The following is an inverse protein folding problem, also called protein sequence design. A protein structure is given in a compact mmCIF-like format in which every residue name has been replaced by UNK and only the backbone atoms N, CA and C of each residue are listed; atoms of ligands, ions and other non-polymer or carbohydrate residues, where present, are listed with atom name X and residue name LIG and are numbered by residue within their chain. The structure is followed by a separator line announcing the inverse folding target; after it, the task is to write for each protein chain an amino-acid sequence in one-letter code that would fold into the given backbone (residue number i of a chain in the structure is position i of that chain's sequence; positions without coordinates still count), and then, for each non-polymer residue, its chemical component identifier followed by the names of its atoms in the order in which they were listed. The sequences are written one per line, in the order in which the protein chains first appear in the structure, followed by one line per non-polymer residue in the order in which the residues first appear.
data_IF_910491360769
#
_entry.id   IF_910491360769
#
_cell.length_a   1.000
_cell.length_b   1.000
_cell.length_c   1.000
_cell.angle_alpha   90.00
_cell.angle_beta   90.00
_cell.angle_gamma   90.00
#
_symmetry.space_group_name_H-M   'P 1'
#
loop_
_entity.id
_entity.type
_entity.pdbx_description
1 polymer ?
#
# COMPACT_ATOMS: atom_id res chain seq x y z
N UNK A 1 15.49 8.98 -20.48
CA UNK A 1 14.06 8.98 -19.77
C UNK A 1 13.86 7.78 -19.87
N UNK A 2 13.28 7.34 -18.46
CA UNK A 2 12.96 5.73 -17.88
C UNK A 2 12.41 5.68 -19.20
N UNK A 3 12.53 4.06 -18.72
CA UNK A 3 11.92 3.19 -20.10
C UNK A 3 10.09 3.17 -19.10
N UNK A 4 9.07 2.97 -19.98
CA UNK A 4 8.04 2.49 -19.10
C UNK A 4 8.04 1.22 -18.79
N UNK A 5 7.51 0.68 -17.04
CA UNK A 5 7.35 0.20 -16.65
C UNK A 5 6.71 -1.47 -17.14
N UNK A 6 7.05 -2.74 -18.18
CA UNK A 6 5.54 -3.50 -18.38
C UNK A 6 5.10 -4.09 -17.50
N UNK A 7 3.45 -3.85 -18.01
CA UNK A 7 2.51 -4.14 -16.98
C UNK A 7 2.00 -5.79 -17.63
N UNK A 8 2.16 -6.82 -17.32
CA UNK A 8 1.48 -7.73 -17.46
C UNK A 8 -0.07 -8.04 -17.60
N UNK A 9 -0.25 -8.79 -18.50
CA UNK A 9 -2.25 -9.00 -19.01
C UNK A 9 -2.31 -10.20 -18.85
N UNK A 10 -3.14 -10.72 -18.28
CA UNK A 10 -3.30 -12.43 -17.54
C UNK A 10 -4.95 -12.19 -17.71
N UNK A 11 -5.51 -13.55 -17.69
CA UNK A 11 -7.46 -13.59 -16.89
C UNK A 11 -6.82 -14.49 -15.99
N UNK A 12 -8.31 -14.85 -15.28
CA UNK A 12 -7.97 -15.41 -13.81
C UNK A 12 -8.01 -16.94 -14.53
N UNK A 13 -8.73 -17.11 -15.25
CA UNK A 13 -8.90 -18.39 -15.79
C UNK A 13 -7.39 -19.24 -16.45
N UNK A 14 -6.62 -18.15 -17.44
CA UNK A 14 -5.49 -18.33 -18.14
C UNK A 14 -4.61 -19.81 -16.83
N UNK A 15 -3.98 -20.99 -17.55
CA UNK A 15 -3.05 -21.91 -16.82
C UNK A 15 -2.00 -21.10 -16.30
N UNK A 16 -1.52 -21.76 -15.35
CA UNK A 16 -0.54 -21.95 -14.40
C UNK A 16 0.83 -22.27 -15.50
N UNK A 17 1.47 -21.56 -15.83
CA UNK A 17 2.71 -21.00 -16.55
C UNK A 17 4.28 -21.41 -15.86
N UNK A 18 3.97 -21.72 -14.36
CA UNK A 18 5.47 -21.42 -14.01
C UNK A 18 6.56 -20.05 -14.05
N UNK A 19 5.83 -19.03 -14.52
CA UNK A 19 6.46 -17.77 -14.79
C UNK A 19 5.74 -16.55 -13.95
N UNK A 20 4.58 -16.15 -15.01
CA UNK A 20 4.26 -14.96 -14.55
C UNK A 20 2.72 -15.28 -13.81
N UNK A 21 2.15 -16.80 -13.83
CA UNK A 21 0.98 -16.85 -13.14
C UNK A 21 1.20 -18.53 -12.40
N UNK A 22 1.36 -18.15 -11.08
CA UNK A 22 1.44 -19.55 -10.49
C UNK A 22 0.90 -19.67 -9.18
N UNK A 23 1.74 -20.69 -8.14
CA UNK A 23 0.53 -21.17 -6.70
C UNK A 23 1.39 -20.61 -5.52
N UNK A 24 1.44 -19.56 -4.91
CA UNK A 24 2.10 -18.84 -3.79
C UNK A 24 1.64 -19.33 -2.65
N UNK A 25 2.18 -19.78 -1.90
CA UNK A 25 2.26 -20.12 -0.73
C UNK A 25 3.04 -19.22 0.23
N UNK A 26 2.17 -17.34 0.80
CA UNK A 26 2.22 -16.46 1.17
C UNK A 26 3.18 -16.67 2.52
N UNK A 27 3.72 -15.65 2.70
CA UNK A 27 4.40 -15.11 3.91
C UNK A 27 3.06 -15.54 5.22
N UNK A 28 3.29 -16.36 6.34
CA UNK A 28 2.43 -16.82 7.38
C UNK A 28 1.72 -17.70 6.84
N UNK A 29 2.00 -18.25 5.83
CA UNK A 29 0.73 -19.63 5.57
C UNK A 29 1.83 -20.96 5.74
N UNK A 30 3.30 -20.57 6.42
CA UNK A 30 4.84 -21.80 5.80
C UNK A 30 4.29 -23.18 6.65
N UNK A 31 3.56 -22.88 7.48
CA UNK A 31 2.97 -24.16 8.35
C UNK A 31 1.82 -25.16 7.62
N UNK A 32 1.04 -24.34 6.90
CA UNK A 32 -0.09 -24.56 5.75
C UNK A 32 0.68 -25.41 4.44
N UNK A 33 -0.75 -26.20 3.82
CA UNK A 33 -0.57 -26.72 2.21
C UNK A 33 -1.57 -25.67 1.45
N UNK A 34 -1.80 -24.79 2.32
CA UNK A 34 -2.82 -23.84 1.35
C UNK A 34 -1.82 -22.66 0.34
N UNK A 35 -2.27 -23.46 -0.98
CA UNK A 35 -1.33 -22.17 -2.16
C UNK A 35 -2.91 -21.39 -2.59
N UNK A 36 -2.30 -19.92 -3.19
CA UNK A 36 -2.93 -19.60 -4.09
C UNK A 36 -2.69 -18.69 -5.46
N UNK A 37 -3.55 -19.15 -6.22
CA UNK A 37 -3.16 -18.38 -7.70
C UNK A 37 -2.44 -16.88 -7.94
N UNK A 38 -1.96 -16.43 -8.46
CA UNK A 38 -1.37 -15.60 -8.28
C UNK A 38 -0.54 -14.99 -9.77
N UNK A 39 -0.58 -13.61 -10.26
CA UNK A 39 -0.34 -12.89 -11.45
C UNK A 39 0.63 -12.29 -11.15
N UNK A 40 1.90 -12.19 -11.86
CA UNK A 40 3.28 -11.04 -11.57
C UNK A 40 2.38 -10.08 -12.47
N UNK A 41 2.16 -8.93 -12.17
CA UNK A 41 1.66 -7.87 -12.99
C UNK A 41 2.53 -6.91 -13.35
N UNK A 42 4.35 -6.86 -12.49
CA UNK A 42 5.20 -6.84 -12.80
C UNK A 42 6.20 -7.26 -12.24
N UNK A 43 7.87 -6.99 -12.36
CA UNK A 43 8.65 -7.73 -11.55
C UNK A 43 8.74 -7.62 -10.06
N UNK A 44 8.64 -8.24 -9.15
CA UNK A 44 8.71 -8.61 -7.99
C UNK A 44 6.97 -8.03 -7.51
N UNK A 45 6.22 -8.00 -8.17
CA UNK A 45 4.74 -7.57 -7.79
C UNK A 45 3.62 -8.60 -8.20
N UNK A 46 3.06 -9.06 -7.52
CA UNK A 46 2.11 -10.32 -7.45
C UNK A 46 0.40 -9.78 -6.56
N UNK A 47 -0.42 -10.32 -7.63
CA UNK A 47 -1.56 -9.90 -7.26
C UNK A 47 -2.24 -11.70 -7.10
N UNK A 48 -3.04 -11.66 -5.82
CA UNK A 48 -3.60 -12.26 -5.74
C UNK A 48 -5.26 -12.02 -4.91
N UNK A 49 -5.86 -12.59 -6.26
CA UNK A 49 -7.30 -11.99 -6.16
C UNK A 49 -8.29 -12.73 -5.23
N UNK A 50 -7.72 -12.90 -4.18
CA UNK A 50 -8.94 -13.43 -2.78
C UNK A 50 -8.71 -12.40 -1.62
N UNK A 51 -9.34 -12.60 -0.77
CA UNK A 51 -9.45 -11.96 0.29
C UNK A 51 -8.55 -11.87 1.05
N UNK A 52 -8.41 -10.95 1.49
CA UNK A 52 -7.27 -10.76 2.46
C UNK A 52 -7.85 -11.49 4.52
N UNK A 53 -7.62 -12.53 3.98
CA UNK A 53 -8.31 -13.26 5.68
C UNK A 53 -7.14 -14.10 7.23
N UNK A 54 -5.59 -13.73 6.76
CA UNK A 54 -4.74 -13.80 7.23
C UNK A 54 -4.75 -13.42 9.15
N UNK A 55 -4.60 -14.30 10.14
CA UNK A 55 -4.92 -13.58 11.18
C UNK A 55 -6.41 -13.05 11.69
N UNK A 56 -7.37 -12.93 10.83
CA UNK A 56 -8.18 -12.95 11.04
C UNK A 56 -9.60 -13.44 11.16
N UNK A 57 -10.46 -13.66 12.35
CA UNK A 57 -11.34 -14.33 12.28
C UNK A 57 -12.47 -14.15 11.18
N UNK A 58 -13.26 -15.08 10.71
CA UNK A 58 -14.09 -15.11 9.73
C UNK A 58 -15.43 -14.67 10.18
N UNK A 59 -15.95 -14.00 10.89
CA UNK A 59 -17.08 -13.46 11.81
C UNK A 59 -16.83 -11.95 11.20
N UNK A 60 -15.91 -11.42 11.88
CA UNK A 60 -15.39 -10.56 10.84
C UNK A 60 -15.43 -9.97 9.61
N UNK A 61 -16.25 -11.17 8.96
CA UNK A 61 -16.23 -10.38 7.38
C UNK A 61 -18.16 -9.86 6.99
N UNK A 62 -18.46 -11.00 8.62
CA UNK A 62 -20.18 -9.79 8.21
C UNK A 62 -20.17 -8.37 9.14
N UNK A 63 -21.26 -8.09 8.78
CA UNK A 63 -21.29 -6.59 9.21
C UNK A 63 -21.80 -6.56 10.31
N UNK A 64 -20.50 -5.86 11.65
CA UNK A 64 -20.78 -5.64 12.81
C UNK A 64 -22.32 -4.72 12.90
N UNK A 65 -22.62 -4.53 14.42
CA UNK A 65 -23.51 -4.13 14.35
C UNK A 65 -23.18 -2.63 14.36
N UNK A 66 -21.88 -2.02 14.60
CA UNK A 66 -21.25 -0.67 15.08
C UNK A 66 -19.98 -0.40 14.93
N UNK A 67 -19.31 0.38 14.18
CA UNK A 67 -17.82 0.41 14.08
C UNK A 67 -17.37 1.36 15.65
N UNK A 68 -16.12 0.72 15.51
CA UNK A 68 -15.53 1.22 17.03
C UNK A 68 -15.09 2.61 16.65
N UNK A 69 -14.42 3.39 15.57
CA UNK A 69 -14.03 4.57 15.47
C UNK A 69 -13.79 4.93 13.42
N UNK A 70 -13.78 5.95 13.51
CA UNK A 70 -13.47 6.14 11.88
C UNK A 70 -15.25 6.53 11.15
N UNK A 71 -14.70 6.82 9.62
CA UNK A 71 -16.25 7.17 9.05
C UNK A 71 -16.87 5.61 8.73
N UNK A 72 -17.69 5.62 8.00
CA UNK A 72 -18.91 4.94 7.54
C UNK A 72 -17.58 3.39 7.03
N UNK A 73 -18.18 2.30 7.12
CA UNK A 73 -17.21 0.51 6.16
C UNK A 73 -18.70 0.45 5.57
N UNK A 74 -18.35 -0.71 4.69
CA UNK A 74 -19.02 -1.48 3.81
C UNK A 74 -18.55 -3.21 3.97
N UNK A 75 -19.17 -4.05 4.22
CA UNK A 75 -19.41 -5.62 4.66
C UNK A 75 -19.52 -6.28 3.78
N UNK A 76 -19.27 -6.97 2.88
CA UNK A 76 -20.13 -8.45 2.07
C UNK A 76 -18.89 -9.55 2.26
N UNK A 77 -19.50 -10.12 3.04
CA UNK A 77 -18.71 -11.87 2.83
C UNK A 77 -18.35 -12.68 1.99
N UNK A 78 -18.82 -12.17 0.97
CA UNK A 78 -19.09 -12.90 -0.48
C UNK A 78 -18.46 -12.47 -1.23
N UNK A 79 -18.06 -10.80 -1.08
CA UNK A 79 -16.78 -10.47 -2.01
C UNK A 79 -15.68 -11.29 -2.94
N UNK A 80 -15.63 -11.32 -4.13
CA UNK A 80 -14.55 -11.85 -4.80
C UNK A 80 -14.34 -14.05 -4.32
N UNK A 81 -16.03 -14.23 -4.66
CA UNK A 81 -16.02 -15.37 -3.95
C UNK A 81 -16.17 -16.45 -4.96
N UNK A 82 -16.27 -15.85 -6.13
CA UNK A 82 -16.52 -16.29 -7.89
C UNK A 82 -15.26 -15.87 -8.76
N UNK A 83 -15.18 -16.66 -9.19
CA UNK A 83 -13.70 -16.44 -10.30
C UNK A 83 -14.29 -15.62 -11.48
N UNK A 84 -15.11 -14.87 -11.30
CA UNK A 84 -15.86 -14.22 -12.16
C UNK A 84 -15.56 -12.58 -11.54
N UNK A 85 -15.65 -12.94 -10.54
CA UNK A 85 -15.34 -11.64 -9.77
C UNK A 85 -13.96 -11.46 -9.90
N UNK A 86 -13.46 -12.43 -9.29
CA UNK A 86 -11.56 -12.60 -9.37
C UNK A 86 -11.29 -12.17 -10.17
N UNK A 87 -11.60 -12.37 -11.53
CA UNK A 87 -11.27 -12.45 -12.97
C UNK A 87 -11.20 -10.54 -13.26
N UNK A 88 -12.91 -10.08 -12.72
CA UNK A 88 -13.64 -8.57 -12.88
C UNK A 88 -12.12 -7.47 -12.27
N UNK A 89 -11.76 -8.40 -11.14
CA UNK A 89 -10.70 -7.80 -9.74
C UNK A 89 -9.30 -7.69 -10.27
N UNK A 90 -9.01 -9.01 -10.97
CA UNK A 90 -7.70 -8.97 -11.46
C UNK A 90 -7.92 -7.94 -12.97
N UNK A 91 -8.41 -7.29 -13.53
CA UNK A 91 -8.47 -6.98 -14.74
C UNK A 91 -8.84 -5.35 -14.59
N UNK A 92 -9.29 -4.93 -13.27
CA UNK A 92 -9.62 -3.57 -13.16
C UNK A 92 -7.88 -2.96 -12.33
N UNK A 93 -7.35 -4.11 -11.27
CA UNK A 93 -6.01 -3.95 -10.91
C UNK A 93 -4.80 -3.75 -12.22
N UNK A 94 -4.91 -4.49 -13.10
CA UNK A 94 -4.68 -4.08 -14.54
C UNK A 94 -4.15 -2.77 -15.09
N UNK A 95 -5.84 -2.86 -15.35
CA UNK A 95 -6.23 -1.32 -15.86
C UNK A 95 -5.28 -0.24 -14.83
N UNK A 96 -5.55 -0.22 -13.36
CA UNK A 96 -4.80 0.51 -12.78
C UNK A 96 -3.41 0.84 -12.34
N UNK A 97 -2.73 -0.43 -12.45
CA UNK A 97 -1.31 -0.61 -13.21
C UNK A 97 -0.95 0.75 -14.11
N UNK A 98 -1.74 0.25 -15.58
CA UNK A 98 -1.49 0.88 -16.63
C UNK A 98 -1.77 2.30 -16.30
N UNK A 99 -2.44 2.58 -15.69
CA UNK A 99 -3.11 4.31 -15.27
C UNK A 99 -1.84 4.78 -14.95
N UNK A 100 -1.32 4.41 -13.50
CA UNK A 100 0.19 4.90 -13.16
C UNK A 100 1.11 5.05 -13.69
N UNK A 101 1.57 4.07 -14.69
CA UNK A 101 2.29 3.65 -15.93
C UNK A 101 2.23 5.14 -16.85
N UNK A 102 1.01 5.36 -16.64
CA UNK A 102 0.48 6.41 -17.79
C UNK A 102 1.28 7.96 -17.97
N UNK A 103 1.91 8.27 -16.87
CA UNK A 103 2.60 9.21 -16.54
C UNK A 103 4.25 9.43 -15.89
N UNK A 104 5.03 9.84 -15.94
CA UNK A 104 6.15 10.08 -15.83
C UNK A 104 6.48 9.85 -14.38
N UNK A 105 5.33 10.71 -13.28
CA UNK A 105 5.43 10.38 -11.62
C UNK A 105 5.55 9.27 -11.52
N UNK A 106 4.17 8.23 -11.81
CA UNK A 106 3.62 6.58 -11.60
C UNK A 106 4.60 6.44 -12.18
N UNK A 107 5.57 6.10 -13.09
CA UNK A 107 6.26 4.83 -14.04
C UNK A 107 7.55 4.97 -12.96
N UNK A 108 7.59 6.35 -12.24
CA UNK A 108 9.68 6.26 -11.36
C UNK A 108 9.04 5.41 -10.27
N UNK A 109 7.84 5.78 -9.44
CA UNK A 109 6.91 5.09 -8.61
C UNK A 109 7.27 3.76 -8.53
N UNK A 110 6.60 3.34 -9.82
CA UNK A 110 6.84 2.10 -10.19
C UNK A 110 8.10 1.35 -10.18
N UNK A 111 8.79 1.64 -10.85
CA UNK A 111 10.17 1.24 -10.90
C UNK A 111 11.11 1.53 -9.80
N UNK A 112 10.74 2.66 -8.85
CA UNK A 112 11.43 2.49 -7.43
C UNK A 112 10.86 1.30 -6.44
N UNK A 113 9.76 0.36 -6.72
CA UNK A 113 9.14 -0.28 -5.64
C UNK A 113 9.45 -1.56 -6.70
N UNK A 114 9.75 -1.61 -7.82
CA UNK A 114 10.47 -2.98 -8.59
C UNK A 114 11.34 -3.12 -8.34
N UNK A 115 12.55 -2.10 -8.12
CA UNK A 115 14.38 -2.10 -7.96
C UNK A 115 14.38 -2.83 -6.49
N UNK A 116 13.67 -1.98 -5.32
CA UNK A 116 13.96 -1.92 -4.21
C UNK A 116 13.62 -3.40 -3.35
N UNK A 117 14.33 -4.09 -4.32
CA UNK A 117 14.13 -5.55 -3.28
C UNK A 117 14.59 -5.63 -1.46
N UNK A 118 14.22 -5.82 -1.11
CA UNK A 118 14.46 -6.41 -0.06
C UNK A 118 15.78 -6.93 0.69
N UNK A 119 15.96 -6.66 1.93
CA UNK A 119 17.50 -6.55 2.57
C UNK A 119 17.45 -8.71 2.48
N UNK A 120 18.61 -9.17 1.99
CA UNK A 120 18.41 -10.58 2.28
C UNK A 120 19.24 -10.92 3.95
N UNK A 121 18.11 -11.32 4.54
CA UNK A 121 18.99 -10.52 6.32
C UNK A 121 17.61 -9.97 6.55
N UNK A 122 17.91 -9.86 8.19
CA UNK A 122 17.48 -8.82 9.15
C UNK A 122 18.15 -8.56 10.59
N UNK A 123 17.72 -8.21 11.41
CA UNK A 123 18.23 -7.83 12.62
C UNK A 123 18.83 -9.22 13.43
N UNK A 124 18.23 -10.51 13.08
CA UNK A 124 18.27 -11.76 13.66
C UNK A 124 19.40 -12.64 12.93
N UNK A 125 19.66 -12.20 11.67
CA UNK A 125 20.13 -12.84 10.35
C UNK A 125 21.70 -12.59 10.86
N UNK A 126 22.27 -14.04 10.86
CA UNK A 126 24.43 -13.36 10.68
C UNK A 126 25.08 -12.06 9.93
N UNK A 127 25.44 -11.47 10.36
CA UNK A 127 25.99 -10.55 10.07
C UNK A 127 26.88 -10.90 8.57
N UNK A 128 27.29 -11.88 8.96
CA UNK A 128 28.66 -12.41 7.93
C UNK A 128 27.79 -12.88 6.17
N UNK A 129 26.20 -13.46 6.58
CA UNK A 129 25.79 -14.24 5.68
C UNK A 129 24.18 -13.40 5.18
N UNK A 130 24.08 -13.71 3.50
CA UNK A 130 23.27 -13.26 3.36
C UNK A 130 21.98 -14.39 3.70
N UNK A 131 20.50 -14.55 3.66
CA UNK A 131 19.75 -15.84 3.61
C UNK A 131 18.49 -15.21 2.87
N UNK A 132 18.01 -16.35 1.84
CA UNK A 132 16.56 -16.00 1.21
C UNK A 132 15.47 -16.92 2.40
N UNK A 133 16.04 -17.78 2.82
CA UNK A 133 15.48 -18.72 3.92
C UNK A 133 14.43 -17.82 4.98
N UNK A 134 13.44 -16.73 4.75
CA UNK A 134 13.17 -16.06 5.75
C UNK A 134 11.91 -15.75 4.67
N UNK A 135 10.93 -15.69 5.76
CA UNK A 135 9.33 -15.35 4.70
C UNK A 135 9.30 -13.78 4.57
N UNK A 136 10.15 -13.00 4.96
CA UNK A 136 10.45 -11.71 5.20
C UNK A 136 10.87 -11.36 3.75
N UNK A 137 12.09 -11.88 3.01
CA UNK A 137 12.38 -12.34 2.01
C UNK A 137 12.09 -12.68 0.52
N UNK A 138 10.96 -14.25 0.64
CA UNK A 138 11.12 -14.87 0.01
C UNK A 138 9.58 -15.72 0.56
N UNK A 139 9.01 -16.41 -0.55
CA UNK A 139 7.68 -17.08 -0.52
C UNK A 139 7.77 -18.38 -0.92
N UNK A 140 7.35 -19.57 -0.57
CA UNK A 140 7.35 -20.60 -1.34
C UNK A 140 6.32 -20.47 -2.65
N UNK A 141 6.78 -21.74 -4.20
CA UNK A 141 5.81 -21.39 -4.79
C UNK A 141 5.72 -22.85 -5.35
N UNK A 142 4.68 -23.45 -5.83
CA UNK A 142 4.28 -24.84 -6.34
C UNK A 142 4.38 -24.63 -7.65
N UNK A 143 5.19 -25.41 -8.46
CA UNK A 143 5.33 -25.57 -9.98
C UNK A 143 4.31 -26.28 -10.21
N UNK A 144 4.18 -26.64 -11.80
CA UNK A 144 3.37 -27.24 -12.03
C UNK A 144 3.63 -29.06 -12.25
N UNK A 145 5.04 -29.06 -11.70
CA UNK A 145 5.36 -30.59 -11.54
C UNK A 145 5.43 -31.14 -10.12
N UNK A 146 4.36 -30.23 -8.96
CA UNK A 146 4.32 -29.96 -7.73
C UNK A 146 5.62 -29.94 -7.02
N UNK A 147 6.62 -29.50 -7.55
CA UNK A 147 7.67 -29.15 -6.57
C UNK A 147 7.59 -27.79 -6.13
N UNK A 148 8.45 -27.80 -5.02
CA UNK A 148 8.46 -26.45 -4.39
C UNK A 148 10.05 -25.53 -4.16
N UNK A 149 9.60 -24.29 -4.78
CA UNK A 149 11.19 -23.51 -4.63
C UNK A 149 10.34 -22.65 -3.73
N UNK A 150 11.63 -21.52 -3.75
CA UNK A 150 11.44 -19.92 -2.92
C UNK A 150 11.64 -18.95 -4.24
N UNK A 151 10.51 -17.97 -4.11
CA UNK A 151 10.60 -17.27 -4.94
C UNK A 151 10.73 -15.51 -3.80
N UNK A 152 11.29 -15.12 -4.52
CA UNK A 152 11.58 -13.56 -3.84
C UNK A 152 10.53 -12.48 -4.16
N UNK A 153 10.01 -11.58 -3.26
CA UNK A 153 9.15 -10.44 -4.05
C UNK A 153 9.33 -9.33 -3.02
N UNK A 154 8.95 -8.12 -3.46
CA UNK A 154 8.67 -6.73 -2.79
C UNK A 154 7.42 -6.57 -2.59
N UNK A 155 6.22 -6.99 -3.10
CA UNK A 155 4.96 -6.35 -3.18
C UNK A 155 4.03 -7.61 -3.62
N UNK A 156 3.23 -7.98 -2.30
CA UNK A 156 1.67 -9.08 -2.42
C UNK A 156 0.68 -8.07 -2.50
N UNK A 157 -0.59 -7.76 -3.58
CA UNK A 157 -1.56 -7.39 -3.41
C UNK A 157 -2.44 -8.35 -2.99
N UNK A 158 -3.72 -7.97 -2.57
CA UNK A 158 -4.18 -8.85 -2.12
C UNK A 158 -5.89 -8.03 -2.21
N UNK A 159 -7.19 -8.93 -2.45
CA UNK A 159 -7.94 -8.53 -2.31
C UNK A 159 -8.80 -7.62 -0.58
N UNK A 160 -9.55 -7.13 -0.37
CA UNK A 160 -9.36 -6.55 0.79
C UNK A 160 -10.06 -7.36 1.85
N UNK A 161 -9.35 -7.09 2.97
CA UNK A 161 -9.90 -7.56 4.02
C UNK A 161 -11.43 -7.68 4.80
N UNK A 162 -11.98 -7.32 6.10
CA UNK A 162 -13.44 -7.36 6.38
C UNK A 162 -13.78 -6.60 5.62
N UNK A 163 -13.69 -4.85 5.91
CA UNK A 163 -14.12 -3.71 5.31
C UNK A 163 -13.31 -3.30 4.18
N UNK A 164 -14.88 -3.40 2.86
CA UNK A 164 -14.25 -3.16 1.61
C UNK A 164 -14.02 -1.49 1.14
N UNK A 165 -13.99 -0.63 2.58
CA UNK A 165 -13.64 0.66 1.96
C UNK A 165 -12.49 0.84 2.88
N UNK A 166 -11.65 0.19 3.53
CA UNK A 166 -10.64 0.72 4.24
C UNK A 166 -9.32 -0.62 3.57
N UNK A 167 -8.29 0.19 2.84
CA UNK A 167 -7.39 -0.72 2.16
C UNK A 167 -6.11 -0.29 3.05
N UNK A 168 -5.37 -1.10 3.22
CA UNK A 168 -4.17 -1.40 3.81
C UNK A 168 -3.19 -1.53 3.81
N UNK A 169 -1.95 -1.06 3.84
CA UNK A 169 -0.66 -1.80 3.66
C UNK A 169 0.05 -1.92 5.21
N UNK A 170 1.49 -3.07 4.78
CA UNK A 170 2.00 -3.74 5.95
C UNK A 170 3.36 -4.57 5.62
N UNK A 171 4.22 -4.53 6.18
CA UNK A 171 5.00 -5.08 6.12
C UNK A 171 5.33 -6.55 6.87
N UNK A 172 6.14 -7.40 5.69
CA UNK A 172 5.80 -8.74 7.36
C UNK A 172 7.54 -8.66 7.68
N UNK A 173 6.46 -9.01 8.78
CA UNK A 173 7.27 -9.21 10.42
C UNK A 173 8.02 -10.59 10.57
N UNK A 174 9.45 -10.98 11.22
CA UNK A 174 9.95 -11.81 11.46
C UNK A 174 10.12 -12.33 13.18
N UNK A 175 9.23 -13.21 13.35
CA UNK A 175 9.33 -13.65 15.08
C UNK A 175 9.96 -14.64 15.04
N UNK A 176 11.08 -15.06 15.46
CA UNK A 176 11.72 -16.14 15.64
C UNK A 176 10.92 -16.75 16.49
N UNK A 177 11.04 -15.92 17.92
CA UNK A 177 10.18 -16.29 19.16
C UNK A 177 9.33 -15.89 19.58
N UNK A 178 8.60 -15.97 20.59
CA UNK A 178 7.43 -15.13 21.20
C UNK A 178 7.73 -13.62 21.86
N UNK A 179 8.93 -13.90 22.50
CA UNK A 179 9.30 -12.34 22.57
C UNK A 179 10.34 -11.59 21.84
N UNK A 180 10.48 -12.48 20.79
CA UNK A 180 12.04 -11.34 19.85
C UNK A 180 10.87 -11.40 18.45
N UNK A 181 10.81 -9.94 17.88
CA UNK A 181 10.06 -9.25 16.68
C UNK A 181 10.77 -8.76 15.84
N UNK A 182 11.45 -9.02 14.79
CA UNK A 182 12.51 -8.20 13.97
C UNK A 182 10.91 -7.85 12.92
N UNK A 183 11.40 -6.32 12.59
CA UNK A 183 10.32 -5.41 11.71
C UNK A 183 11.20 -5.05 10.57
N UNK A 184 11.45 -5.38 9.41
CA UNK A 184 12.77 -5.02 8.56
C UNK A 184 12.19 -4.13 7.82
N UNK A 185 10.94 -4.12 7.65
CA UNK A 185 9.98 -2.99 6.77
C UNK A 185 10.16 -1.30 7.47
N UNK A 186 11.11 -1.68 8.68
CA UNK A 186 11.09 -0.19 9.79
C UNK A 186 12.05 -0.51 9.86
N UNK A 187 13.54 -0.72 9.65
CA UNK A 187 14.63 -0.81 10.20
C UNK A 187 15.62 -0.81 9.28
N UNK A 188 15.40 -0.28 7.94
CA UNK A 188 16.54 -0.33 7.09
C UNK A 188 16.48 -1.54 6.14
N UNK A 189 16.45 -2.56 6.49
CA UNK A 189 16.26 -3.73 5.83
C UNK A 189 15.01 -3.85 4.50
N UNK A 190 13.98 -3.81 4.81
CA UNK A 190 12.88 -3.87 3.85
C UNK A 190 12.14 -4.93 4.21
N UNK A 191 10.91 -5.41 3.87
CA UNK A 191 10.32 -6.92 3.64
C UNK A 191 9.87 -6.63 2.85
N UNK A 192 9.41 -8.02 2.09
CA UNK A 192 7.72 -7.79 1.15
C UNK A 192 7.08 -7.13 2.32
N UNK A 193 6.29 -6.51 1.02
CA UNK A 193 5.26 -5.52 1.87
C UNK A 193 3.73 -6.01 1.31
N UNK A 194 2.76 -5.95 1.61
CA UNK A 194 1.25 -6.35 1.36
C UNK A 194 0.60 -5.58 1.34
N UNK A 195 -0.80 -5.37 0.35
CA UNK A 195 -1.62 -4.38 0.57
C UNK A 195 -2.79 -5.39 0.84
N UNK A 196 -3.78 -5.14 1.42
CA UNK A 196 -5.12 -5.01 0.72
C UNK A 196 -5.78 -4.08 0.38
N UNK A 197 -6.56 -4.23 -0.90
CA UNK A 197 -6.86 -3.04 -1.60
C UNK A 197 -7.91 -3.70 -2.37
N UNK A 198 -9.19 -2.82 -2.57
CA UNK A 198 -10.55 -2.79 -3.03
C UNK A 198 -10.80 -1.46 -3.91
N UNK A 199 -10.44 -1.77 -5.20
CA UNK A 199 -10.96 -0.45 -6.21
C UNK A 199 -12.10 -0.22 -6.72
N UNK A 200 -12.73 -0.95 -6.51
CA UNK A 200 -14.61 -0.44 -6.61
C UNK A 200 -15.39 -0.33 -5.65
N UNK A 201 -15.08 0.28 -4.32
CA UNK A 201 -15.34 0.44 -2.87
C UNK A 201 -14.94 1.66 -2.55
N UNK A 202 -15.23 2.92 -2.56
CA UNK A 202 -14.69 4.01 -2.37
C UNK A 202 -15.21 4.76 -1.21
N UNK A 203 -14.50 5.79 -0.54
CA UNK A 203 -15.18 7.18 -0.28
C UNK A 203 -15.02 8.34 -1.08
N UNK A 204 -15.69 9.06 -0.84
CA UNK A 204 -16.02 10.67 -1.16
C UNK A 204 -15.18 11.43 -0.73
N UNK A 205 -14.71 12.62 -0.76
CA UNK A 205 -14.84 14.01 -0.15
C UNK A 205 -15.06 15.23 -0.16
N UNK A 206 -15.40 16.23 0.19
CA UNK A 206 -15.89 17.42 0.17
C UNK A 206 -14.82 18.08 -0.45
N UNK A 207 -15.12 19.64 -1.07
CA UNK A 207 -14.74 20.67 -1.56
C UNK A 207 -14.70 21.61 -0.63
N UNK A 208 -14.10 21.66 0.78
CA UNK A 208 -14.75 22.95 1.43
C UNK A 208 -13.41 23.72 1.77
N UNK A 209 -13.55 24.43 0.11
CA UNK A 209 -12.80 25.46 0.11
C UNK A 209 -13.44 26.45 -0.28
N UNK A 210 -14.04 27.69 0.56
CA UNK A 210 -14.88 28.70 0.92
C UNK A 210 -16.17 28.61 0.42
N UNK A 211 -17.05 29.14 1.54
CA UNK A 211 -18.49 30.09 0.85
C UNK A 211 -19.82 29.29 0.59
N UNK A 212 -19.73 27.91 -0.26
CA UNK A 212 -21.19 27.61 -0.52
C UNK A 212 -21.41 26.58 0.73
N UNK A 213 -23.33 26.57 0.69
CA UNK A 213 -24.03 25.83 1.62
C UNK A 213 -24.12 24.74 1.35
N UNK A 214 -23.62 23.77 0.62
CA UNK A 214 -23.98 22.78 -0.20
C UNK A 214 -23.20 22.09 -0.90
N UNK A 215 -21.39 21.76 0.24
CA UNK A 215 -20.31 21.32 -1.13
C UNK A 215 -20.53 20.01 -2.01
N UNK A 216 -20.00 20.75 -2.90
CA UNK A 216 -20.32 19.38 -3.96
C UNK A 216 -19.26 18.23 -3.51
N UNK A 217 -19.76 16.79 -3.60
CA UNK A 217 -19.31 15.57 -3.37
C UNK A 217 -17.97 14.92 -4.67
N UNK A 218 -16.79 14.67 -4.13
CA UNK A 218 -15.86 14.20 -5.33
C UNK A 218 -16.01 12.48 -4.45
N UNK A 219 -15.93 11.63 -5.28
CA UNK A 219 -15.35 10.81 -5.73
C UNK A 219 -13.68 10.32 -5.42
N UNK A 220 -12.82 9.28 -4.96
CA UNK A 220 -11.99 8.69 -4.78
C UNK A 220 -11.64 8.37 -6.06
N UNK A 221 -10.86 9.04 -7.10
CA UNK A 221 -9.66 8.12 -8.14
C UNK A 221 -9.03 6.65 -7.07
N UNK A 222 -9.73 5.59 -7.30
CA UNK A 222 -9.19 3.86 -7.31
C UNK A 222 -7.51 3.64 -7.43
N UNK A 223 -7.01 4.50 -8.74
CA UNK A 223 -5.44 4.49 -9.08
C UNK A 223 -4.99 5.55 -7.94
N UNK A 224 -5.50 6.65 -7.52
CA UNK A 224 -4.99 7.41 -6.69
C UNK A 224 -4.81 6.69 -4.98
N UNK A 225 -5.45 6.27 -4.71
CA UNK A 225 -5.95 5.41 -3.31
C UNK A 225 -4.44 4.08 -3.71
N UNK A 226 -4.69 3.69 -5.01
CA UNK A 226 -3.46 2.32 -4.69
C UNK A 226 -1.92 3.11 -5.09
N UNK A 227 -1.97 4.39 -5.68
CA UNK A 227 -0.85 5.30 -5.43
C UNK A 227 -0.32 5.39 -3.62
N UNK A 228 -1.27 5.64 -3.18
CA UNK A 228 -1.42 5.67 -1.55
C UNK A 228 -0.64 5.30 -1.19
N UNK A 229 -1.55 3.85 -1.12
CA UNK A 229 -0.91 2.45 -0.89
C UNK A 229 0.20 2.06 -1.67
N UNK A 230 0.88 2.30 -2.40
CA UNK A 230 2.00 1.99 -3.16
C UNK A 230 3.42 2.99 -2.19
N UNK A 231 2.97 4.15 -2.02
CA UNK A 231 3.82 4.90 -1.54
C UNK A 231 4.09 4.63 0.15
N UNK A 232 3.54 3.77 0.50
CA UNK A 232 3.41 2.91 2.11
C UNK A 232 4.41 1.92 1.58
N UNK A 233 4.05 0.89 0.64
CA UNK A 233 5.32 -0.31 0.24
C UNK A 233 6.60 0.82 -0.19
N UNK A 234 6.71 1.68 -1.08
CA UNK A 234 7.77 2.26 -1.11
C UNK A 234 8.48 2.39 -0.06
N UNK A 235 8.07 3.16 1.12
CA UNK A 235 8.63 3.30 2.58
C UNK A 235 9.10 1.73 3.24
N UNK A 236 8.24 1.24 3.20
CA UNK A 236 8.59 -0.24 3.42
C UNK A 236 9.68 -0.98 3.01
N UNK A 237 9.78 -1.04 1.70
CA UNK A 237 10.96 -2.00 0.96
C UNK A 237 12.10 -1.15 1.18
N UNK A 238 12.28 0.26 1.66
CA UNK A 238 13.43 0.88 1.94
C UNK A 238 13.55 1.28 3.75
N UNK A 239 12.79 0.26 4.23
CA UNK A 239 12.95 0.17 5.22
C UNK A 239 12.94 1.12 6.40
N UNK A 240 11.98 2.47 5.95
CA UNK A 240 11.67 3.55 6.59
C UNK A 240 10.17 3.65 6.94
N UNK A 241 9.70 2.30 6.91
CA UNK A 241 7.67 2.59 7.16
C UNK A 241 7.59 3.11 8.69
N UNK A 242 8.16 4.29 9.53
CA UNK A 242 7.90 4.49 11.22
C UNK A 242 6.68 5.24 11.51
N UNK A 243 6.28 4.10 11.93
CA UNK A 243 4.91 4.56 12.57
C UNK A 243 4.57 5.02 13.96
N UNK A 244 5.53 5.24 14.63
CA UNK A 244 5.92 5.49 15.82
C UNK A 244 4.76 6.95 16.53
N UNK A 245 5.40 8.15 15.84
CA UNK A 245 4.86 9.16 16.32
C UNK A 245 3.16 8.72 15.62
N UNK A 246 2.34 8.82 16.77
CA UNK A 246 0.55 8.99 16.66
C UNK A 246 -0.19 10.00 17.09
N UNK A 247 -0.59 10.92 16.26
CA UNK A 247 -1.58 11.77 16.71
C UNK A 247 -2.91 11.05 16.97
N UNK A 248 -3.25 11.14 18.28
CA UNK A 248 -4.60 10.82 18.72
C UNK A 248 -5.45 11.66 19.04
N UNK A 249 -6.77 11.84 18.24
CA UNK A 249 -7.70 12.74 19.00
C UNK A 249 -7.87 12.58 20.45
N UNK A 250 -8.20 13.40 21.49
CA UNK A 250 -8.38 13.52 22.75
C UNK A 250 -9.54 13.93 22.86
N UNK A 251 -10.42 12.71 22.47
CA UNK A 251 -12.16 13.01 22.70
C UNK A 251 -12.66 12.48 23.96
N UNK A 252 -12.92 14.17 24.37
CA UNK A 252 -13.36 14.32 26.05
C UNK A 252 -14.71 14.73 25.94
N UNK A 253 -15.63 15.04 24.32
CA UNK A 253 -16.59 15.37 24.98
C UNK A 253 -17.53 14.80 23.94
N UNK A 254 -19.25 14.11 23.59
CA UNK A 254 -19.61 13.50 22.99
C UNK A 254 -20.05 14.11 21.80
N UNK A 255 -19.62 15.19 21.36
CA UNK A 255 -19.48 16.05 20.14
C UNK A 255 -18.31 15.45 19.38
N UNK A 256 -16.97 15.01 20.07
CA UNK A 256 -16.07 15.09 19.19
C UNK A 256 -15.82 13.64 18.25
N UNK A 257 -15.15 13.92 17.14
CA UNK A 257 -14.97 12.63 16.23
C UNK A 257 -14.33 11.40 17.02
N UNK A 258 -14.79 10.25 16.66
CA UNK A 258 -13.82 9.33 17.68
C UNK A 258 -12.97 8.84 16.04
N UNK A 259 -11.60 8.63 15.91
CA UNK A 259 -11.14 8.53 14.99
C UNK A 259 -9.87 7.57 15.75
N UNK A 260 -9.43 6.77 14.61
CA UNK A 260 -8.08 5.84 15.25
C UNK A 260 -7.34 7.26 15.13
N UNK A 261 -5.84 6.38 16.10
CA UNK A 261 -4.61 6.92 15.67
C UNK A 261 -4.18 7.41 14.26
N UNK A 262 -3.68 8.40 13.91
CA UNK A 262 -3.30 8.64 13.18
C UNK A 262 -1.47 9.04 12.68
N UNK A 263 -1.11 8.07 12.08
CA UNK A 263 0.80 7.99 12.17
C UNK A 263 1.25 8.72 11.53
N UNK A 264 2.56 9.31 11.63
CA UNK A 264 3.35 10.37 11.36
C UNK A 264 3.67 9.62 9.51
N UNK A 265 3.22 8.39 9.63
CA UNK A 265 3.43 7.61 7.96
C UNK A 265 2.25 8.41 7.13
N UNK A 266 0.96 8.38 7.37
CA UNK A 266 -0.31 9.05 6.59
C UNK A 266 0.21 10.23 6.08
N UNK A 267 0.59 11.56 7.23
CA UNK A 267 1.08 12.57 6.85
C UNK A 267 1.65 12.78 5.92
N UNK A 268 3.26 12.43 6.63
CA UNK A 268 4.02 12.17 5.22
C UNK A 268 4.01 11.80 3.65
N UNK A 269 3.16 10.42 3.76
CA UNK A 269 2.70 9.93 2.61
C UNK A 269 1.25 10.88 2.26
N UNK A 270 0.51 11.29 2.89
CA UNK A 270 -0.67 12.19 1.98
C UNK A 270 0.01 13.91 1.11
N UNK A 271 0.92 14.36 2.10
CA UNK A 271 1.68 15.14 1.60
C UNK A 271 1.38 17.00 2.04
N UNK A 272 1.53 17.72 1.44
CA UNK A 272 0.73 19.15 0.86
C UNK A 272 0.78 19.47 2.51
N UNK A 273 -0.13 20.53 2.97
CA UNK A 273 -0.03 21.25 4.31
C UNK A 273 0.45 20.42 5.74
N UNK A 274 -0.12 19.04 5.01
CA UNK A 274 -0.06 17.76 6.14
C UNK A 274 1.32 17.71 7.05
N UNK A 275 2.41 17.47 5.69
CA UNK A 275 3.06 17.58 6.71
C UNK A 275 4.16 18.03 7.91
N UNK A 276 3.58 19.55 7.45
CA UNK A 276 3.33 20.49 9.07
C UNK A 276 2.92 20.05 10.46
N UNK A 277 1.59 19.01 10.28
CA UNK A 277 1.27 18.27 11.79
C UNK A 277 2.28 17.63 11.70
N UNK A 278 3.40 16.71 11.52
CA UNK A 278 4.54 16.08 12.42
C UNK A 278 5.49 17.27 12.57
N UNK A 279 5.56 17.43 13.72
CA UNK A 279 6.60 18.47 14.29
C UNK A 279 7.88 18.23 13.72
N UNK A 280 8.76 19.53 13.55
CA UNK A 280 10.46 19.33 12.85
C UNK A 280 10.82 18.20 14.21
N UNK A 281 10.83 18.27 15.12
CA UNK A 281 11.61 17.51 16.18
C UNK A 281 11.08 16.17 15.90
N UNK A 282 10.16 15.37 15.56
CA UNK A 282 9.95 14.15 14.97
C UNK A 282 10.67 14.25 14.06
N UNK A 283 10.50 14.91 12.83
CA UNK A 283 11.15 14.95 11.30
C UNK A 283 12.48 14.74 11.54
N UNK A 284 13.03 15.34 12.60
CA UNK A 284 14.37 14.76 12.49
C UNK A 284 15.00 13.55 13.64
N UNK A 285 14.06 12.96 14.18
CA UNK A 285 14.44 11.78 14.97
C UNK A 285 14.07 10.68 13.46
N UNK A 286 13.57 11.18 12.91
CA UNK A 286 12.96 10.16 11.79
C UNK A 286 13.50 9.95 10.88
N UNK A 287 14.94 11.07 10.18
CA UNK A 287 16.04 11.27 9.31
C UNK A 287 17.12 10.35 10.32
N UNK A 288 17.46 10.71 11.57
CA UNK A 288 18.27 10.43 12.30
C UNK A 288 18.30 8.65 12.27
N UNK A 289 17.27 8.40 12.87
CA UNK A 289 16.89 7.29 12.71
C UNK A 289 17.65 6.37 11.54
N UNK A 290 16.75 6.64 10.20
CA UNK A 290 17.14 6.06 8.74
C UNK A 290 18.59 6.19 8.70
N UNK A 291 18.99 7.02 8.63
CA UNK A 291 20.45 7.43 9.19
C UNK A 291 21.39 6.37 9.25
N UNK A 292 21.15 6.12 10.96
CA UNK A 292 21.77 4.90 11.81
C UNK A 292 21.41 3.93 10.94
N UNK A 293 20.49 3.36 11.07
CA UNK A 293 19.81 2.03 10.14
C UNK A 293 20.84 2.02 8.57
N UNK A 294 20.80 2.83 7.92
CA UNK A 294 21.66 2.73 6.94
C UNK A 294 23.32 3.01 6.77
N UNK A 295 23.63 2.98 7.91
CA UNK A 295 25.19 3.06 9.05
C UNK A 295 25.30 1.85 8.73
N UNK A 296 24.70 0.80 9.41
CA UNK A 296 24.15 -0.40 10.09
C UNK A 296 24.24 -1.34 9.01
N UNK A 297 23.94 -0.82 7.89
CA UNK A 297 23.18 -1.93 6.90
C UNK A 297 24.62 -1.86 6.18
N UNK A 298 25.23 -0.62 6.21
CA UNK A 298 26.72 -0.65 5.26
C UNK A 298 27.67 -0.90 6.11
N UNK A 299 27.88 -1.12 7.43
CA UNK A 299 28.39 -2.16 8.18
C UNK A 299 27.95 -3.45 8.08
N UNK A 300 27.01 -3.49 8.15
CA UNK A 300 26.75 -5.39 7.42
C UNK A 300 27.21 -5.76 6.35
N UNK A 301 27.08 -5.02 5.24
CA UNK A 301 27.12 -5.22 3.55
C UNK A 301 28.84 -5.66 3.61
N UNK A 302 29.79 -4.95 4.42
CA UNK A 302 31.29 -5.23 4.64
C UNK A 302 31.21 -6.88 5.41
N UNK A 303 30.61 -6.94 5.78
CA UNK A 303 30.81 -8.04 6.51
C UNK A 303 30.78 -9.66 5.74
N UNK A 304 29.72 -9.71 4.88
CA UNK A 304 28.89 -10.21 4.32
C UNK A 304 29.81 -11.21 3.54
N UNK A 305 30.09 -12.77 3.67
CA UNK A 305 31.12 -13.35 2.78
C UNK A 305 30.32 -14.67 2.25
N UNK A 306 29.09 -15.18 3.05
CA UNK A 306 28.58 -16.59 2.70
C UNK A 306 27.09 -16.18 2.54
N UNK A 307 26.36 -17.20 1.80
CA UNK A 307 24.96 -17.24 1.50
C UNK A 307 24.35 -18.72 1.98
N UNK A 308 23.25 -18.65 2.44
CA UNK A 308 22.41 -20.04 2.58
C UNK A 308 21.74 -20.41 1.00
N UNK A 309 21.22 -19.88 -0.04
CA UNK A 309 20.73 -20.33 -1.46
C UNK A 309 22.56 -20.33 -2.31
N UNK A 310 22.05 -21.11 -3.12
CA UNK A 310 23.43 -20.51 -3.96
C UNK A 310 22.98 -19.40 -5.38
N UNK A 311 23.35 -18.06 -4.69
CA UNK A 311 23.07 -16.55 -5.28
C UNK A 311 24.42 -15.99 -5.16
N UNK A 312 24.65 -14.99 -6.26
CA UNK A 312 26.08 -14.50 -6.10
C UNK A 312 25.80 -13.16 -5.55
N UNK A 313 26.95 -13.13 -4.32
CA UNK A 313 27.00 -12.48 -3.38
C UNK A 313 27.82 -11.05 -3.83
N UNK A 314 28.79 -10.91 -5.19
CA UNK A 314 28.72 -9.44 -5.35
C UNK A 314 27.86 -9.00 -5.99
N UNK A 315 26.97 -10.12 -6.80
CA UNK A 315 26.11 -9.18 -7.97
C UNK A 315 24.75 -8.07 -6.44
N UNK A 316 23.99 -9.06 -5.49
CA UNK A 316 23.27 -8.02 -4.45
C UNK A 316 24.42 -7.27 -3.69
N UNK A 317 25.50 -7.33 -3.09
CA UNK A 317 26.22 -6.12 -2.99
C UNK A 317 26.05 -5.21 -3.60
N UNK A 318 26.21 -5.04 -5.38
CA UNK A 318 25.99 -4.15 -6.35
C UNK A 318 24.50 -3.78 -6.01
N UNK A 319 23.76 -4.42 -5.57
CA UNK A 319 21.92 -4.38 -5.92
C UNK A 319 22.04 -3.14 -4.10
N UNK A 320 22.51 -3.49 -3.55
CA UNK A 320 22.37 -2.73 -1.97
C UNK A 320 23.06 -1.38 -2.37
N UNK A 321 24.46 -1.82 -3.31
CA UNK A 321 25.27 -0.53 -2.77
C UNK A 321 24.30 0.63 -3.97
N UNK A 322 23.07 0.32 -4.94
CA UNK A 322 22.85 0.85 -5.60
C UNK A 322 21.28 1.35 -4.74
N UNK A 323 20.97 0.42 -3.93
CA UNK A 323 19.28 0.90 -3.19
C UNK A 323 19.54 1.89 -2.43
N UNK A 324 20.77 1.55 -1.72
CA UNK A 324 21.08 2.35 -0.17
C UNK A 324 21.87 3.60 -0.63
N UNK A 325 22.65 3.76 -1.76
CA UNK A 325 23.13 4.51 -2.58
C UNK A 325 24.57 4.84 -1.58
N UNK A 326 25.02 3.76 -1.21
CA UNK A 326 25.84 3.75 -0.67
C UNK A 326 27.64 4.34 -1.69
N UNK A 327 28.19 4.69 -0.55
CA UNK A 327 29.98 4.91 -1.10
C UNK A 327 30.60 3.80 -1.06
N UNK A 328 31.81 3.12 -2.09
CA UNK A 328 32.43 2.73 -1.58
C UNK A 328 33.95 3.01 -1.99
N UNK A 329 34.78 3.07 -1.27
CA UNK A 329 36.47 3.43 -1.19
C UNK A 329 37.37 2.36 -2.12
N UNK A 330 38.59 2.81 -2.16
CA UNK A 330 39.64 2.03 -2.85
C UNK A 330 39.61 0.53 -2.28
N UNK A 331 39.30 0.54 -1.12
CA UNK A 331 39.51 -1.07 -0.73
C UNK A 331 38.39 -2.14 -1.17
N UNK A 332 36.85 -1.14 -1.29
CA UNK A 332 36.16 -2.03 -1.48
C UNK A 332 35.13 -1.62 -0.30
N UNK A 333 35.07 -0.86 0.37
CA UNK A 333 34.60 -0.66 1.78
C UNK A 333 33.45 0.09 1.74
N UNK A 334 32.04 -0.27 2.27
CA UNK A 334 30.89 0.86 2.29
C UNK A 334 30.62 1.35 3.44
N UNK A 335 30.33 2.57 2.70
CA UNK A 335 29.68 3.47 3.69
C UNK A 335 28.61 4.48 2.96
N UNK A 336 28.12 5.17 3.89
CA UNK A 336 27.18 6.17 3.63
C UNK A 336 28.01 7.92 3.20
N UNK A 337 27.94 7.81 2.19
CA UNK A 337 27.89 9.35 1.85
C UNK A 337 26.34 10.11 2.14
N UNK A 338 26.92 11.76 3.16
CA UNK A 338 25.69 12.36 3.79
C UNK A 338 24.67 13.00 2.46
N UNK A 339 25.63 13.23 1.36
CA UNK A 339 25.12 14.12 0.22
C UNK A 339 23.47 12.78 -0.66
N UNK A 340 24.54 12.00 -0.90
CA UNK A 340 23.75 11.01 -1.46
C UNK A 340 22.46 10.59 -0.99
N UNK A 341 22.91 10.05 0.51
CA UNK A 341 21.83 9.85 1.56
C UNK A 341 20.78 11.09 1.54
N UNK A 342 20.63 11.82 1.78
CA UNK A 342 19.65 13.69 1.67
C UNK A 342 19.35 13.34 0.32
N UNK A 343 20.09 12.95 -1.09
CA UNK A 343 19.24 12.92 -2.25
C UNK A 343 18.21 11.78 -2.13
N UNK A 344 18.51 10.74 -1.65
CA UNK A 344 17.85 9.66 -1.55
C UNK A 344 16.77 9.69 -0.54
N UNK A 345 16.56 9.99 0.51
CA UNK A 345 15.63 10.71 1.94
C UNK A 345 14.44 11.19 0.97
N UNK A 346 15.39 12.45 0.56
CA UNK A 346 14.05 13.53 -0.11
C UNK A 346 13.68 12.72 -1.33
N UNK A 347 13.90 11.52 -2.28
CA UNK A 347 13.49 11.22 -3.16
C UNK A 347 11.58 10.17 -2.85
N UNK A 348 12.73 9.24 -1.93
CA UNK A 348 11.61 8.19 -1.33
C UNK A 348 10.29 9.28 -0.28
N UNK A 349 10.56 10.45 0.22
CA UNK A 349 10.01 11.58 0.51
C UNK A 349 8.86 12.21 0.04
N UNK A 350 9.24 12.05 -1.19
CA UNK A 350 8.53 13.07 -2.47
C UNK A 350 7.62 12.76 -3.17
N UNK A 351 7.57 11.78 -3.13
CA UNK A 351 6.19 10.86 -3.60
C UNK A 351 5.06 11.03 -1.97
N UNK A 352 3.82 11.54 -2.80
CA UNK A 352 2.50 11.69 -2.00
C UNK A 352 1.47 11.72 -2.80
N UNK A 353 0.64 11.87 -2.07
CA UNK A 353 -1.11 11.82 -2.47
C UNK A 353 -0.98 12.99 -3.17
N UNK A 354 -0.72 14.02 -2.61
CA UNK A 354 -1.27 15.10 -3.01
C UNK A 354 -0.50 15.71 -4.35
N UNK A 355 1.00 15.39 -4.65
CA UNK A 355 1.98 15.45 -5.63
C UNK A 355 1.00 14.78 -6.30
N UNK A 356 1.16 13.37 -6.50
CA UNK A 356 0.46 12.87 -7.53
C UNK A 356 -1.06 13.19 -8.24
N UNK A 357 -1.59 13.53 -7.14
CA UNK A 357 -3.37 14.34 -7.35
C UNK A 357 -2.71 15.30 -8.52
N UNK A 358 -1.95 16.24 -8.22
CA UNK A 358 -1.66 17.46 -9.31
C UNK A 358 -1.08 16.70 -10.54
N UNK A 359 0.01 15.66 -10.54
CA UNK A 359 0.28 15.52 -11.71
C UNK A 359 -0.41 14.46 -12.78
N UNK A 360 -1.53 13.64 -11.74
CA UNK A 360 -2.27 13.25 -12.89
C UNK A 360 -3.68 13.90 -12.87
N UNK A 361 -3.66 15.00 -12.51
CA UNK A 361 -5.05 15.81 -12.78
C UNK A 361 -6.27 15.37 -11.87
N UNK A 362 -6.02 14.44 -11.13
CA UNK A 362 -7.20 13.87 -10.12
C UNK A 362 -7.26 14.49 -8.89
N UNK A 363 -8.66 15.34 -8.51
CA UNK A 363 -8.68 16.05 -7.09
C UNK A 363 -9.16 15.12 -6.39
N UNK A 364 -8.15 15.67 -5.32
CA UNK A 364 -7.80 14.97 -3.80
C UNK A 364 -8.69 16.24 -2.60
N UNK A 365 -8.84 15.55 -1.62
CA UNK A 365 -8.78 16.55 -0.66
C UNK A 365 -7.87 17.40 0.04
N UNK A 366 -8.33 18.08 0.61
CA UNK A 366 -7.20 19.45 1.03
C UNK A 366 -6.47 19.16 1.92
N UNK A 367 -6.60 18.05 2.79
CA UNK A 367 -6.11 17.74 4.13
C UNK A 367 -6.28 15.86 4.49
N UNK A 368 -5.43 15.75 4.70
CA UNK A 368 -5.94 13.59 5.13
C UNK A 368 -6.81 13.51 6.47
N UNK A 369 -7.08 14.89 7.02
CA UNK A 369 -7.97 15.19 7.94
C UNK A 369 -9.17 15.17 7.47
N UNK A 370 -9.66 15.40 6.82
CA UNK A 370 -11.32 15.69 5.80
C UNK A 370 -11.45 14.27 5.98
N UNK A 371 -12.84 14.79 5.94
CA UNK A 371 -14.19 14.27 6.04
C UNK A 371 -14.50 12.78 5.04
N UNK A 372 -14.34 11.66 4.92
CA UNK A 372 -15.16 10.86 4.01
C UNK A 372 -16.32 10.49 4.04
N UNK A 373 -17.13 10.74 3.19
CA UNK A 373 -18.38 10.38 2.76
C UNK A 373 -18.06 8.74 2.44
N UNK A 374 -19.76 8.74 2.59
CA UNK A 374 -19.74 7.26 1.94
C UNK A 374 -20.66 5.64 2.76
N UNK A 375 -20.61 4.68 2.33
CA UNK A 375 -19.53 4.10 1.38
C UNK A 375 -20.49 4.19 0.07
N UNK A 376 -19.13 3.94 -1.37
CA UNK A 376 -19.86 4.18 -2.65
C UNK A 376 -19.24 2.74 -3.27
N UNK A 377 -20.07 2.49 -4.47
CA UNK A 377 -19.63 1.18 -5.75
C UNK A 377 -19.75 2.04 -6.89
N UNK A 378 -18.06 1.48 -7.57
CA UNK A 378 -17.94 1.52 -8.60
C UNK A 378 -17.74 0.52 -9.89
N UNK A 379 -19.36 0.21 -10.30
CA UNK A 379 -19.22 -1.04 -11.15
C UNK A 379 -18.70 -1.19 -12.06
N UNK A 380 -18.19 0.25 -12.78
CA UNK A 380 -17.67 -0.19 -14.46
C UNK A 380 -16.53 0.65 -14.71
N UNK A 381 -15.37 0.39 -13.58
CA UNK A 381 -13.82 0.75 -13.87
C UNK A 381 -13.36 0.09 -15.18
N UNK A 382 -13.77 -0.87 -15.71
CA UNK A 382 -13.97 -1.80 -17.27
C UNK A 382 -14.24 -0.98 -18.06
N UNK A 383 -15.48 0.44 -17.87
CA UNK A 383 -15.37 0.84 -19.13
C UNK A 383 -15.12 1.94 -19.47
N UNK A 384 -14.09 2.24 -20.72
CA UNK A 384 -13.62 3.44 -21.03
C UNK A 384 -14.20 4.71 -21.61
N UNK A 385 -15.86 4.34 -21.45
CA UNK A 385 -16.57 5.73 -21.51
C UNK A 385 -16.45 6.52 -19.96
N UNK A 386 -16.31 5.90 -18.93
CA UNK A 386 -16.59 5.89 -17.49
C UNK A 386 -15.30 6.39 -17.04
N UNK A 387 -14.07 5.36 -17.09
CA UNK A 387 -12.83 5.06 -16.66
C UNK A 387 -12.01 4.68 -17.28
N UNK A 388 -10.95 5.80 -18.10
CA UNK A 388 -9.54 5.62 -18.78
C UNK A 388 -8.46 5.14 -18.36
N UNK A 389 -7.37 4.69 -18.92
CA UNK A 389 -6.03 4.58 -18.34
C UNK A 389 -5.44 5.67 -18.12
N UNK A 390 -6.05 6.84 -19.19
CA UNK A 390 -5.22 8.16 -19.05
C UNK A 390 -5.73 8.87 -18.36
N UNK A 391 -6.92 9.38 -18.48
CA UNK A 391 -7.90 10.33 -17.20
C UNK A 391 -8.23 10.01 -16.98
N UNK A 392 -8.83 8.19 -16.00
CA UNK A 392 -9.54 7.97 -15.34
C UNK A 392 -10.94 8.38 -15.51
N UNK A 393 -11.84 9.30 -14.67
CA UNK A 393 -13.35 9.82 -14.07
C UNK A 393 -12.59 10.79 -15.24
N UNK A 394 -11.75 11.64 -14.99
CA UNK A 394 -12.18 13.03 -15.92
C UNK A 394 -11.81 13.16 -17.37
N UNK A 395 -12.60 12.52 -17.89
CA UNK A 395 -12.94 12.46 -19.63
C UNK A 395 -13.37 13.46 -20.33
N UNK A 396 -12.09 13.85 -21.32
CA UNK A 396 -13.39 15.14 -22.32
C UNK A 396 -13.45 16.11 -21.17
N UNK A 397 -14.52 16.44 -21.65
CA UNK A 397 -15.52 17.54 -21.22
C UNK A 397 -15.44 17.84 -19.58
N UNK A 398 -14.94 16.52 -18.92
CA UNK A 398 -15.75 16.41 -17.50
C UNK A 398 -14.23 16.38 -16.98
N UNK A 399 -12.95 16.77 -17.63
CA UNK A 399 -11.84 17.11 -16.69
C UNK A 399 -11.92 18.77 -16.41
N UNK A 400 -13.17 19.28 -17.01
CA UNK A 400 -13.20 20.46 -15.97
C UNK A 400 -13.86 20.39 -14.66
N UNK A 401 -12.73 21.34 -14.13
CA UNK A 401 -13.27 21.57 -12.43
C UNK A 401 -13.61 19.88 -12.58
N UNK A 402 -12.59 18.65 -12.86
CA UNK A 402 -13.15 17.82 -12.05
C UNK A 402 -14.04 17.30 -11.48
N UNK A 403 -15.75 17.35 -12.86
CA UNK A 403 -17.00 17.02 -12.94
C UNK A 403 -16.85 15.67 -12.81
N UNK A 404 -16.07 14.90 -13.66
CA UNK A 404 -15.73 13.19 -13.66
C UNK A 404 -15.86 12.60 -12.54
N UNK A 405 -15.19 13.53 -11.31
CA UNK A 405 -15.26 12.89 -9.76
C UNK A 405 -16.69 13.20 -9.34
N UNK A 406 -17.38 14.53 -9.94
CA UNK A 406 -18.58 14.92 -8.92
C UNK A 406 -19.73 13.66 -9.13
N UNK A 407 -20.11 13.37 -7.87
CA UNK A 407 -21.57 12.77 -7.62
C UNK A 407 -22.36 13.35 -7.72
N UNK A 408 -22.24 14.63 -8.05
CA UNK A 408 -23.61 15.49 -8.42
C UNK A 408 -24.35 15.51 -9.69
N UNK A 409 -22.98 15.24 -10.78
CA UNK A 409 -22.87 15.63 -12.06
C UNK A 409 -23.80 14.32 -13.16
N UNK A 410 -24.45 13.35 -12.29
CA UNK A 410 -25.46 12.52 -13.41
C UNK A 410 -24.64 11.32 -13.55
N UNK A 411 -23.58 10.60 -13.08
CA UNK A 411 -22.47 9.83 -13.53
C UNK A 411 -23.41 8.52 -12.90
N UNK A 412 -23.79 7.80 -14.07
CA UNK A 412 -24.48 6.43 -13.64
C UNK A 412 -23.76 5.66 -13.52
N UNK A 413 -21.92 5.57 -13.24
CA UNK A 413 -20.91 4.89 -12.76
C UNK A 413 -20.75 5.14 -11.39
N UNK A 414 -21.56 5.91 -10.47
CA UNK A 414 -20.91 5.93 -9.10
C UNK A 414 -21.88 5.76 -8.24
N UNK A 415 -22.63 4.06 -7.33
CA UNK A 415 -23.52 4.04 -6.69
C UNK A 415 -23.06 4.37 -5.23
N UNK A 416 -24.36 5.22 -4.50
CA UNK A 416 -24.25 4.98 -3.36
C UNK A 416 -24.84 3.69 -2.57
N UNK A 417 -23.85 3.52 -1.79
CA UNK A 417 -24.43 2.13 -1.00
C UNK A 417 -25.43 2.26 -0.06
N UNK A 418 -25.87 1.54 0.33
CA UNK A 418 -27.57 1.48 1.33
C UNK A 418 -27.44 0.12 1.86
N UNK A 419 -28.28 0.12 2.80
CA UNK A 419 -28.97 -1.11 3.56
C UNK A 419 -27.83 -2.12 4.50
N UNK A 420 -27.80 -3.19 4.76
CA UNK A 420 -27.27 -4.09 5.37
C UNK A 420 -25.49 -4.28 6.15
N UNK A 421 -24.99 -4.18 4.68
CA UNK A 421 -23.72 -4.07 4.25
C UNK A 421 -23.18 -2.42 4.85
N UNK A 422 -23.67 -1.65 5.13
CA UNK A 422 -23.34 -0.08 5.49
C UNK A 422 -22.92 -0.24 6.91
N UNK A 423 -22.12 -0.21 7.85
CA UNK A 423 -22.38 0.27 8.92
C UNK A 423 -21.41 1.44 9.54
N UNK A 424 -22.40 2.40 10.46
CA UNK A 424 -21.74 3.63 10.97
C UNK A 424 -21.38 2.73 12.15
N UNK A 425 -20.77 4.51 12.82
CA UNK A 425 -20.09 4.55 14.28
C UNK A 425 -21.16 4.96 14.91
N UNK A 426 -22.68 4.62 15.16
CA UNK A 426 -23.09 5.96 16.27
C UNK A 426 -23.01 5.81 17.54
N UNK A 427 -23.57 7.34 18.25
CA UNK A 427 -23.16 7.72 19.59
C UNK A 427 -24.67 8.23 19.77
N UNK A 428 -25.45 7.62 20.84
CA UNK A 428 -26.46 7.43 21.00
C UNK A 428 -26.58 8.67 22.02
N UNK A 429 -27.06 10.14 21.76
CA UNK A 429 -27.57 11.24 23.20
C UNK A 429 -28.82 10.99 23.23
N UNK A 430 -28.90 10.25 24.68
CA UNK A 430 -30.29 10.55 25.63
C UNK A 430 -30.31 11.81 26.40
N UNK A 431 -31.72 12.29 26.04
CA UNK A 431 -31.81 13.49 26.89
C UNK A 431 -32.57 12.90 28.27
N UNK A 432 -32.47 13.42 29.70
CA UNK A 432 -33.24 12.95 30.67
C UNK A 432 -34.66 13.90 30.81
N UNK A 433 -35.86 13.28 30.16
CA UNK A 433 -37.06 13.76 29.97
C UNK A 433 -37.83 14.10 31.49
N UNK A 434 -36.92 14.46 32.39
CA UNK A 434 -37.16 14.62 33.75
C UNK A 434 -37.15 16.24 34.24
N UNK A 435 -37.79 17.02 33.64
CA UNK A 435 -37.76 18.54 33.49
C UNK A 435 -39.87 18.53 33.17
N UNK A 436 -40.71 18.46 34.23
CA UNK A 436 -41.68 19.06 34.14
C UNK A 436 -41.63 19.94 34.97
#
# INVERSE_FOLDING_TARGET
GSMPVVINSFNYDDPVNDNTIIYIRPPYYETSNTYFKAFQIMDNVWIIPERYRLGIDPSLFNPPVSLKAGSDGYFDPNYLSTNTEKNKYLQIMIKLFKRINSKPAGQILLEEIKNAIPYLGNSYTQEEQFTTNNRTVSFNVKLANGNIVQQMANLIIWGPGPDLTTNKTGGIIYSPYQSMEATPYKDGFGSIMTVEFSPEYATAFNDISIASHSPSLFIKDPALILMHELIHVLHGLYGTYITEYKITPNVVQSYMKVTKPITSAEFLTFGGRDRNIVPQSIQSQLYNKVLSDYKRIASRLNKVNTATALINIDEFKNLYEWKYQFAKDSNGVYSVDLNKFEQLYKKIYSFTEFNLAYEFKIKTRLGYLAENFGPFYLPNLLDDSIYTEVDGFNIGALSINYQGQNIGSDINSIKKLQGQGVVSRVVRLCSNSNTK
#
